data_IF_637192046964
#
_entry.id   IF_637192046964
#
_cell.length_a   1.000
_cell.length_b   1.000
_cell.length_c   1.000
_cell.angle_alpha   90.00
_cell.angle_beta   90.00
_cell.angle_gamma   90.00
#
_symmetry.space_group_name_H-M   'P 1'
#
loop_
_entity.id
_entity.type
_entity.pdbx_description
1 polymer ?
#
# COMPACT_ATOMS: atom_id res chain seq x y z
N UNK A 1 -16.50 -5.67 13.69
CA UNK A 1 -16.10 -6.68 12.93
C UNK A 1 -14.98 -5.81 12.65
N UNK A 2 -13.65 -6.56 12.84
CA UNK A 2 -12.43 -5.58 12.61
C UNK A 2 -11.81 -5.83 10.51
N UNK A 3 -12.70 -6.81 10.43
CA UNK A 3 -12.36 -7.33 8.87
C UNK A 3 -13.49 -6.33 8.02
N UNK A 4 -14.48 -5.80 8.39
CA UNK A 4 -15.20 -4.28 7.89
C UNK A 4 -15.47 -3.30 7.92
N UNK A 5 -14.04 -2.82 9.27
CA UNK A 5 -13.52 -1.79 9.21
C UNK A 5 -13.21 -1.21 8.05
N UNK A 6 -12.90 0.26 7.49
CA UNK A 6 -12.74 1.16 6.32
C UNK A 6 -11.34 0.98 6.75
N UNK A 7 -10.68 1.74 8.04
CA UNK A 7 -9.95 2.09 8.38
C UNK A 7 -8.35 0.65 8.92
N UNK A 8 -9.08 0.12 9.05
CA UNK A 8 -7.95 -1.44 9.41
C UNK A 8 -8.01 -1.59 7.77
N UNK A 9 -8.83 -2.25 6.70
CA UNK A 9 -8.70 -1.94 5.22
C UNK A 9 -7.37 -0.99 5.30
N UNK A 10 -8.03 0.87 5.40
CA UNK A 10 -7.10 1.48 4.69
C UNK A 10 -5.25 1.45 4.92
N UNK A 11 -5.08 0.83 6.44
CA UNK A 11 -4.03 0.38 7.14
C UNK A 11 -3.34 -0.63 6.48
N UNK A 12 -4.23 -2.00 6.24
CA UNK A 12 -3.68 -2.72 5.50
C UNK A 12 -3.30 -2.60 4.04
N UNK A 13 -4.12 -1.98 2.85
CA UNK A 13 -3.62 -1.44 2.18
C UNK A 13 -2.32 -0.04 1.96
N UNK A 14 -2.20 -0.10 2.52
CA UNK A 14 -1.28 1.47 2.99
C UNK A 14 0.11 0.29 3.37
N UNK A 15 -0.20 -0.54 4.33
CA UNK A 15 0.76 -1.58 4.54
C UNK A 15 1.67 -2.16 3.19
N UNK A 16 0.61 -2.96 2.10
CA UNK A 16 1.30 -3.58 1.16
C UNK A 16 1.65 -2.38 0.27
N UNK A 17 0.96 -1.05 0.09
CA UNK A 17 1.83 -0.09 -0.66
C UNK A 17 3.60 0.25 -0.42
N UNK A 18 3.26 0.00 0.93
CA UNK A 18 5.23 0.40 0.97
C UNK A 18 6.04 -0.56 1.70
N UNK A 19 5.52 -2.13 1.94
CA UNK A 19 6.47 -3.31 2.14
C UNK A 19 5.89 -4.31 1.02
N UNK A 20 5.07 -4.28 0.32
CA UNK A 20 5.29 -4.96 -1.08
C UNK A 20 5.70 -5.03 -2.12
N UNK A 21 7.34 -5.40 -2.16
CA UNK A 21 7.53 -4.82 -3.76
C UNK A 21 7.51 -6.14 -4.72
N UNK A 22 6.10 -6.29 -4.85
CA UNK A 22 5.58 -7.33 -6.08
C UNK A 22 6.33 -6.74 -7.37
N UNK A 23 6.92 -7.74 -8.04
CA UNK A 23 6.99 -7.52 -9.26
C UNK A 23 6.28 -8.36 -10.24
N UNK A 24 5.89 -7.98 -11.52
CA UNK A 24 4.78 -8.70 -12.89
C UNK A 24 5.68 -8.49 -13.65
N UNK A 25 6.76 -9.57 -14.83
CA UNK A 25 7.30 -10.14 -15.42
C UNK A 25 5.92 -10.32 -16.45
N UNK A 26 6.24 -10.09 -17.99
CA UNK A 26 5.52 -10.35 -19.20
C UNK A 26 6.83 -10.82 -20.00
N UNK A 27 6.52 -11.74 -21.06
CA UNK A 27 7.68 -11.57 -22.57
C UNK A 27 6.39 -10.97 -23.53
N UNK A 28 6.33 -10.20 -24.04
CA UNK A 28 5.98 -10.03 -25.45
C UNK A 28 5.74 -11.61 -26.61
N UNK A 29 4.67 -11.95 -26.40
CA UNK A 29 4.57 -13.11 -27.55
C UNK A 29 4.34 -12.76 -29.18
N UNK A 30 4.20 -10.84 -29.47
CA UNK A 30 4.27 -10.63 -30.97
C UNK A 30 4.85 -9.21 -30.71
N UNK A 31 4.59 -9.01 -31.99
CA UNK A 31 5.37 -7.50 -31.86
C UNK A 31 4.04 -6.41 -32.59
N UNK A 32 3.66 -7.47 -31.43
CA UNK A 32 1.79 -6.43 -31.57
C UNK A 32 1.96 -5.66 -30.03
N UNK A 33 2.48 -6.18 -29.22
CA UNK A 33 2.30 -6.09 -27.70
C UNK A 33 2.70 -3.84 -27.84
N UNK A 34 1.38 -3.19 -27.18
CA UNK A 34 2.10 -2.00 -26.86
C UNK A 34 1.49 -1.70 -25.75
N UNK A 35 2.60 -0.96 -24.69
CA UNK A 35 2.28 -0.67 -23.44
C UNK A 35 1.56 1.13 -23.69
N UNK A 36 0.91 1.53 -22.58
CA UNK A 36 0.54 2.25 -22.04
C UNK A 36 1.54 3.51 -22.26
N UNK A 37 1.07 4.58 -22.94
CA UNK A 37 1.75 5.44 -23.24
C UNK A 37 2.19 4.83 -24.82
N UNK A 38 2.18 4.41 -25.56
CA UNK A 38 2.50 3.75 -27.18
C UNK A 38 4.07 3.05 -27.12
N UNK A 39 4.19 2.50 -26.18
CA UNK A 39 5.31 1.83 -26.34
C UNK A 39 5.30 0.78 -26.94
N UNK A 40 6.13 0.54 -28.16
CA UNK A 40 6.15 -1.11 -28.88
C UNK A 40 6.94 -1.98 -28.53
N UNK A 41 6.51 -2.88 -28.06
CA UNK A 41 7.70 -4.00 -27.48
C UNK A 41 7.74 -5.14 -28.49
N UNK A 42 8.74 -5.11 -29.02
CA UNK A 42 9.40 -6.85 -29.97
C UNK A 42 8.86 -7.85 -29.19
N UNK A 43 8.76 -8.53 -30.17
CA UNK A 43 8.37 -10.37 -29.76
C UNK A 43 9.89 -10.47 -29.07
N UNK A 44 9.43 -11.60 -27.89
CA UNK A 44 10.72 -12.28 -26.79
C UNK A 44 11.10 -11.01 -26.49
N UNK A 45 11.12 -9.76 -25.76
CA UNK A 45 11.22 -8.64 -25.22
C UNK A 45 10.37 -9.03 -23.82
N UNK A 46 11.35 -9.53 -22.94
CA UNK A 46 11.02 -8.79 -21.57
C UNK A 46 10.30 -7.94 -20.56
N UNK A 47 9.17 -7.58 -20.18
CA UNK A 47 8.62 -6.43 -19.58
C UNK A 47 8.37 -6.30 -17.99
N UNK A 48 9.05 -6.03 -17.35
CA UNK A 48 8.96 -5.67 -15.89
C UNK A 48 8.23 -4.55 -15.63
N UNK A 49 6.95 -4.87 -14.29
CA UNK A 49 6.32 -3.84 -13.21
C UNK A 49 6.45 -4.16 -12.52
N UNK A 50 7.41 -2.97 -11.60
CA UNK A 50 8.03 -3.26 -10.13
C UNK A 50 6.54 -2.33 -9.15
N UNK A 51 5.95 -3.05 -8.49
CA UNK A 51 4.97 -2.31 -8.41
C UNK A 51 4.82 -1.72 -7.23
N UNK A 52 6.42 -1.85 -6.25
CA UNK A 52 6.61 -0.41 -5.06
C UNK A 52 7.31 0.34 -5.65
N UNK A 53 7.55 0.70 -6.77
CA UNK A 53 7.88 2.07 -7.87
C UNK A 53 6.78 2.70 -8.30
N UNK A 54 5.95 1.85 -8.87
CA UNK A 54 4.89 2.33 -9.09
C UNK A 54 3.69 3.02 -7.67
N UNK A 55 3.70 2.36 -6.64
CA UNK A 55 3.56 3.01 -5.63
C UNK A 55 3.89 4.60 -4.66
N UNK A 56 4.93 4.65 -5.31
CA UNK A 56 5.60 6.10 -5.02
C UNK A 56 5.87 7.09 -6.20
N UNK A 57 5.26 6.72 -7.14
CA UNK A 57 4.91 7.62 -7.69
C UNK A 57 3.67 9.05 -7.86
N UNK A 58 4.42 10.19 -7.30
CA UNK A 58 3.99 11.20 -6.92
C UNK A 58 3.02 12.33 -7.79
N UNK A 59 3.69 11.27 -8.88
CA UNK A 59 2.32 12.19 -10.35
C UNK A 59 0.87 11.55 -9.95
N UNK A 60 0.87 10.56 -9.31
CA UNK A 60 -0.51 9.64 -9.24
C UNK A 60 -0.91 9.81 -7.90
N UNK A 61 0.20 9.53 -7.11
CA UNK A 61 -0.81 9.29 -5.49
C UNK A 61 -0.78 10.69 -5.12
N UNK A 62 -2.15 10.57 -3.97
CA UNK A 62 -2.38 11.40 -3.42
C UNK A 62 -1.16 11.72 -2.29
N UNK A 63 -0.82 13.50 -2.21
CA UNK A 63 0.48 12.96 -1.00
C UNK A 63 -0.19 14.32 -0.03
N UNK A 64 -1.43 14.71 -0.12
CA UNK A 64 -2.02 16.10 0.84
C UNK A 64 -1.84 16.95 0.07
N UNK A 65 -2.15 18.19 1.35
CA UNK A 65 -1.49 19.74 0.74
C UNK A 65 -0.48 19.68 0.51
N UNK A 66 0.23 20.76 -0.67
CA UNK A 66 1.68 21.12 0.14
C UNK A 66 1.98 22.24 1.45
N UNK A 67 3.00 21.85 1.92
CA UNK A 67 2.94 22.51 3.27
C UNK A 67 3.95 23.93 2.99
N UNK A 68 4.07 25.21 3.55
CA UNK A 68 4.99 26.04 3.72
C UNK A 68 6.17 25.98 3.21
N UNK A 69 6.82 24.79 3.56
CA UNK A 69 8.17 24.10 3.61
C UNK A 69 8.60 23.18 2.05
N UNK A 70 7.51 23.65 1.41
CA UNK A 70 7.69 22.73 0.24
C UNK A 70 7.53 21.50 -0.02
N UNK A 71 7.00 20.76 1.42
CA UNK A 71 7.04 19.04 1.52
C UNK A 71 5.50 18.91 1.03
N UNK A 72 5.38 17.99 0.86
CA UNK A 72 4.20 17.36 1.07
C UNK A 72 3.87 16.62 2.44
N UNK A 73 2.34 16.42 2.49
CA UNK A 73 1.60 16.48 3.98
C UNK A 73 1.82 15.04 4.08
N UNK A 74 1.69 14.36 3.18
CA UNK A 74 1.52 13.11 3.10
C UNK A 74 2.84 12.18 2.40
N UNK A 75 4.31 12.24 2.73
CA UNK A 75 5.06 11.60 1.96
C UNK A 75 4.77 10.45 1.49
N UNK A 76 4.87 10.00 0.22
CA UNK A 76 4.85 8.52 -0.29
C UNK A 76 5.57 7.68 0.37
N UNK A 77 6.89 7.45 0.51
CA UNK A 77 7.36 6.66 1.41
C UNK A 77 7.56 6.24 2.92
N UNK A 78 6.10 7.62 3.85
CA UNK A 78 5.38 7.70 4.80
C UNK A 78 4.58 6.76 5.03
N UNK A 79 4.24 6.44 6.14
CA UNK A 79 2.79 5.21 6.31
C UNK A 79 1.54 6.41 6.88
N UNK A 80 0.73 6.56 5.85
CA UNK A 80 -0.55 7.08 6.13
C UNK A 80 -1.87 6.47 6.26
N UNK A 81 -2.50 6.32 7.24
CA UNK A 81 -3.12 5.58 7.71
C UNK A 81 -4.71 5.54 6.74
N UNK A 82 -4.60 6.79 6.23
CA UNK A 82 -6.39 7.26 5.66
C UNK A 82 -5.51 7.26 4.52
N UNK A 83 -4.85 6.69 3.41
CA UNK A 83 -4.54 7.23 2.26
C UNK A 83 -5.76 6.47 1.50
N UNK A 84 -6.42 5.43 1.78
CA UNK A 84 -7.36 4.35 0.80
C UNK A 84 -8.52 4.74 1.26
N UNK A 85 -8.55 5.96 2.13
CA UNK A 85 -10.15 6.22 2.43
C UNK A 85 -10.86 7.76 1.64
N UNK A 86 -11.74 7.49 1.10
CA UNK A 86 -12.62 8.63 0.61
C UNK A 86 -13.83 9.17 1.49
N UNK A 87 -13.57 9.94 1.93
CA UNK A 87 -14.46 11.16 2.64
C UNK A 87 -15.06 12.26 2.02
N UNK A 88 -16.46 11.90 2.52
CA UNK A 88 -17.76 12.56 0.91
C UNK A 88 -17.35 14.17 1.43
N UNK A 89 -16.69 14.69 2.91
CA UNK A 89 -16.77 16.34 3.09
C UNK A 89 -15.36 16.65 2.86
N UNK A 90 -14.40 15.54 1.73
CA UNK A 90 -13.13 16.19 2.16
C UNK A 90 -12.89 16.07 0.69
N UNK A 91 -12.76 16.56 -0.45
CA UNK A 91 -12.32 16.69 -1.43
C UNK A 91 -11.30 16.07 -1.91
N UNK A 92 -10.20 16.45 -1.19
CA UNK A 92 -8.82 16.15 -1.00
C UNK A 92 -8.41 14.98 -1.02
N UNK A 93 -9.33 14.04 -0.53
CA UNK A 93 -9.33 12.92 0.22
C UNK A 93 -9.24 11.48 -1.02
N UNK A 94 -9.33 10.16 -0.60
CA UNK A 94 -8.31 9.56 -1.31
C UNK A 94 -7.11 8.90 -1.73
N UNK A 95 -6.60 7.89 -2.55
CA UNK A 95 -5.40 7.59 -2.72
C UNK A 95 -4.89 8.26 -3.86
N UNK A 96 -5.64 8.61 -4.64
CA UNK A 96 -5.29 9.39 -6.08
C UNK A 96 -5.39 10.74 -5.69
N UNK A 97 -4.30 11.41 -6.58
CA UNK A 97 -4.63 13.07 -6.69
C UNK A 97 -6.09 13.21 -8.25
N UNK A 98 -6.86 13.81 -7.57
CA UNK A 98 -7.79 13.77 -7.58
C UNK A 98 -8.16 14.89 -8.25
N UNK A 99 -8.38 15.03 -9.93
CA UNK A 99 -8.66 16.42 -10.34
C UNK A 99 -10.25 17.04 -10.34
N UNK A 100 -11.13 15.86 -9.90
CA UNK A 100 -12.77 16.17 -9.89
C UNK A 100 -13.21 16.11 -8.41
N UNK A 101 -13.97 16.94 -8.26
CA UNK A 101 -14.81 17.23 -6.83
C UNK A 101 -15.94 16.00 -6.87
N UNK A 102 -16.19 15.71 -5.73
CA UNK A 102 -17.39 14.77 -5.55
C UNK A 102 -18.29 15.47 -5.71
N UNK A 103 -19.23 15.11 -6.49
CA UNK A 103 -21.15 15.27 -6.11
C UNK A 103 -21.45 14.79 -5.06
N UNK A 104 -22.00 15.65 -4.07
CA UNK A 104 -22.42 15.46 -2.77
C UNK A 104 -23.18 13.93 -2.56
N UNK A 105 -22.99 13.69 -1.39
CA UNK A 105 -23.38 12.75 -0.42
C UNK A 105 -23.46 13.03 0.78
N UNK A 106 -24.65 13.05 1.03
CA UNK A 106 -25.43 13.32 3.08
C UNK A 106 -24.59 12.05 4.18
N UNK A 107 -23.61 11.40 3.55
CA UNK A 107 -22.99 10.11 4.08
C UNK A 107 -21.42 10.67 4.58
N UNK A 108 -21.70 10.78 6.19
CA UNK A 108 -20.24 11.26 6.73
C UNK A 108 -19.14 10.08 7.01
N UNK A 109 -19.68 8.76 6.60
CA UNK A 109 -18.53 7.74 7.36
C UNK A 109 -17.61 7.61 5.69
N UNK A 110 -16.35 7.25 6.39
CA UNK A 110 -15.22 7.09 5.34
C UNK A 110 -15.52 5.82 4.75
N UNK A 111 -15.01 5.59 3.15
CA UNK A 111 -14.87 4.61 2.66
C UNK A 111 -13.90 4.27 1.76
N UNK A 112 -13.68 3.11 1.79
CA UNK A 112 -12.51 2.37 1.29
C UNK A 112 -12.38 2.69 -0.08
N UNK A 113 -11.15 3.24 -1.02
CA UNK A 113 -11.35 3.60 -2.61
C UNK A 113 -10.82 2.70 -2.92
N UNK A 114 -10.33 1.58 -3.72
CA UNK A 114 -9.41 1.10 -4.73
C UNK A 114 -9.76 1.04 -6.28
N UNK A 115 -11.05 2.11 -6.50
CA UNK A 115 -11.29 2.23 -8.04
C UNK A 115 -9.98 3.26 -8.83
N UNK A 116 -9.54 3.00 -9.74
CA UNK A 116 -8.26 3.64 -10.43
C UNK A 116 -7.32 3.58 -10.02
N UNK A 117 -6.49 2.65 -9.52
CA UNK A 117 -5.36 2.55 -8.60
C UNK A 117 -4.26 0.92 -9.90
N UNK A 118 -5.61 0.50 -10.73
CA UNK A 118 -5.10 -0.38 -11.68
C UNK A 118 -3.82 0.70 -12.22
N UNK A 119 -2.86 -0.23 -12.30
CA UNK A 119 -1.41 -0.01 -12.97
C UNK A 119 -0.54 0.53 -11.71
N UNK A 120 -0.61 1.15 -10.72
CA UNK A 120 -0.08 1.87 -9.63
C UNK A 120 -0.31 1.17 -8.42
N UNK A 121 -1.11 0.44 -8.10
CA UNK A 121 -1.10 -0.74 -7.35
C UNK A 121 -1.17 -2.07 -7.51
N UNK A 122 -1.16 -2.95 -7.41
CA UNK A 122 -0.74 -4.80 -7.22
C UNK A 122 0.08 -5.69 -6.75
N UNK A 123 -0.40 -5.22 -4.89
CA UNK A 123 0.68 -6.38 -4.44
C UNK A 123 0.57 -7.78 -4.21
N UNK A 124 -0.73 -7.76 -5.25
CA UNK A 124 -0.83 -9.31 -5.33
C UNK A 124 -0.33 -9.95 -6.88
N UNK A 125 0.23 -8.81 -7.55
CA UNK A 125 0.39 -9.03 -8.71
C UNK A 125 -1.01 -8.68 -9.75
N UNK A 126 -1.27 -9.18 -10.91
CA UNK A 126 -2.14 -8.81 -11.69
C UNK A 126 -2.45 -9.63 -12.90
N UNK A 127 -3.61 -10.09 -13.71
CA UNK A 127 -3.81 -10.66 -14.73
C UNK A 127 -4.13 -12.10 -13.80
N UNK A 128 -3.67 -13.12 -15.33
CA UNK A 128 -3.84 -14.61 -15.18
C UNK A 128 -3.29 -15.38 -13.97
N UNK A 129 -1.89 -14.33 -13.66
CA UNK A 129 -0.86 -14.53 -12.64
C UNK A 129 -1.14 -13.83 -10.94
N UNK A 130 -2.80 -13.52 -10.90
CA UNK A 130 -3.18 -12.36 -9.87
C UNK A 130 -2.61 -14.05 -8.30
N UNK A 131 -2.04 -13.38 -7.43
CA UNK A 131 -1.85 -14.70 -6.44
C UNK A 131 -3.48 -15.15 -5.59
N UNK A 132 -3.65 -16.13 -5.71
CA UNK A 132 -4.88 -17.10 -5.31
C UNK A 132 -5.20 -16.82 -4.13
N UNK A 133 -4.34 -16.79 -3.21
CA UNK A 133 -4.17 -16.81 -1.90
C UNK A 133 -4.67 -15.08 -1.29
N UNK A 134 -4.87 -13.47 -2.11
CA UNK A 134 -4.98 -12.83 -1.60
C UNK A 134 -6.27 -12.89 -0.89
N UNK A 135 -7.40 -13.24 -1.02
CA UNK A 135 -8.51 -13.05 0.21
C UNK A 135 -8.47 -13.70 1.24
N UNK A 136 -7.59 -14.92 1.42
CA UNK A 136 -6.94 -15.17 2.52
C UNK A 136 -6.15 -14.72 3.28
N UNK A 137 -4.96 -14.12 2.53
CA UNK A 137 -3.92 -13.63 3.19
C UNK A 137 -4.48 -12.46 3.92
N UNK A 138 -5.02 -11.75 3.46
CA UNK A 138 -6.47 -10.65 3.88
C UNK A 138 -6.49 -11.08 5.65
N UNK A 139 -7.48 -12.14 5.37
CA UNK A 139 -8.39 -12.51 6.58
C UNK A 139 -7.31 -12.75 7.20
N UNK A 140 -6.36 -13.67 7.30
CA UNK A 140 -5.32 -14.33 8.10
C UNK A 140 -4.49 -13.20 8.37
N UNK A 141 -4.16 -12.01 7.91
CA UNK A 141 -3.36 -10.28 8.63
C UNK A 141 -4.40 -9.76 9.51
N UNK A 142 -5.29 -9.29 9.19
CA UNK A 142 -6.12 -8.96 10.48
C UNK A 142 -6.63 -9.75 11.23
N UNK A 143 -7.08 -11.09 11.45
CA UNK A 143 -7.40 -11.45 12.25
C UNK A 143 -6.06 -11.91 13.19
N UNK A 144 -4.84 -12.17 12.72
CA UNK A 144 -3.51 -12.37 13.31
C UNK A 144 -3.51 -11.07 14.12
N UNK A 145 -3.67 -9.64 13.56
CA UNK A 145 -2.97 -8.44 14.29
C UNK A 145 -4.21 -8.31 15.39
N UNK A 146 -5.30 -8.60 15.18
CA UNK A 146 -6.73 -8.69 16.34
C UNK A 146 -6.79 -9.49 17.59
N UNK A 147 -6.07 -10.76 16.78
CA UNK A 147 -5.44 -11.53 18.57
C UNK A 147 -4.29 -10.82 19.11
N UNK A 148 -3.57 -10.36 18.34
CA UNK A 148 -1.95 -9.74 18.86
C UNK A 148 -2.67 -8.42 20.07
N UNK A 149 -3.43 -8.08 19.04
CA UNK A 149 -4.12 -6.36 19.47
C UNK A 149 -4.78 -6.65 21.19
N UNK A 150 -5.63 -7.76 21.72
CA UNK A 150 -6.50 -8.44 22.42
C UNK A 150 -5.49 -9.49 23.31
N UNK A 151 -4.47 -10.12 22.83
CA UNK A 151 -3.80 -10.64 24.05
C UNK A 151 -2.62 -10.17 24.67
N UNK A 152 -2.25 -9.42 23.51
CA UNK A 152 -0.84 -8.81 23.87
C UNK A 152 0.21 -7.42 24.23
N UNK A 153 0.39 -7.39 24.84
CA UNK A 153 1.28 -6.10 25.06
C UNK A 153 2.48 -6.22 24.15
N UNK A 154 2.94 -5.22 23.08
CA UNK A 154 4.01 -5.12 22.57
C UNK A 154 4.47 -3.80 23.07
N UNK A 155 5.81 -3.22 22.99
CA UNK A 155 6.32 -2.46 23.62
C UNK A 155 7.55 -1.88 22.89
N UNK A 156 7.91 -0.82 22.30
CA UNK A 156 9.48 -0.66 21.73
C UNK A 156 10.42 -0.35 23.01
N UNK A 157 11.08 -1.19 22.71
CA UNK A 157 12.29 -1.35 23.83
C UNK A 157 13.03 0.14 23.41
N UNK A 158 13.69 0.61 21.84
CA UNK A 158 14.51 1.33 21.42
C UNK A 158 13.59 1.76 20.31
N UNK A 159 12.42 3.23 20.44
CA UNK A 159 11.51 3.40 19.36
C UNK A 159 12.33 4.58 18.84
N UNK A 160 13.45 5.54 19.20
CA UNK A 160 14.03 6.12 18.56
C UNK A 160 15.19 5.30 17.64
N UNK A 161 15.61 4.32 17.92
CA UNK A 161 16.23 3.76 16.88
C UNK A 161 15.40 2.69 15.50
N UNK A 162 14.81 2.82 16.33
CA UNK A 162 13.36 1.74 15.17
C UNK A 162 12.59 2.82 14.33
N UNK A 163 12.38 4.05 14.59
CA UNK A 163 12.07 4.79 13.54
C UNK A 163 13.29 5.14 12.41
N UNK A 164 14.74 4.90 12.58
CA UNK A 164 15.72 4.76 11.70
C UNK A 164 15.97 3.47 11.19
N UNK A 165 15.40 2.62 11.01
CA UNK A 165 14.95 1.31 10.74
C UNK A 165 14.93 1.65 8.60
N UNK A 166 15.86 1.14 8.20
CA UNK A 166 14.91 1.52 6.76
C UNK A 166 14.58 -0.27 5.65
N UNK A 167 13.93 -0.14 4.74
CA UNK A 167 13.89 -0.99 4.08
C UNK A 167 15.43 -1.37 3.32
N UNK A 168 15.91 -2.82 3.58
CA UNK A 168 16.90 -3.46 3.32
C UNK A 168 16.94 -4.09 1.85
N UNK A 169 16.22 -3.18 0.73
CA UNK A 169 16.53 -3.70 -0.72
C UNK A 169 17.22 -3.88 -1.05
N UNK A 170 18.35 -4.74 -2.35
CA UNK A 170 18.83 -4.32 -2.91
C UNK A 170 17.74 -4.44 -4.33
N UNK A 171 18.13 -3.37 -4.74
CA UNK A 171 17.81 -2.82 -6.50
C UNK A 171 16.09 -3.34 -6.71
N UNK A 172 15.94 -4.32 -6.71
CA UNK A 172 14.57 -4.78 -7.30
C UNK A 172 13.97 -6.08 -6.13
N UNK A 173 13.30 -6.12 -5.24
CA UNK A 173 12.62 -6.70 -4.29
C UNK A 173 11.45 -7.70 -5.13
N UNK A 174 11.75 -9.05 -4.79
CA UNK A 174 10.33 -10.17 -5.01
C UNK A 174 9.82 -10.36 -3.85
N UNK A 175 8.63 -9.52 -3.62
CA UNK A 175 7.35 -10.23 -2.72
C UNK A 175 7.59 -9.08 -1.32
N UNK A 176 8.14 -9.30 0.20
CA UNK A 176 7.60 -8.38 0.91
C UNK A 176 8.84 -7.84 1.30
N UNK A 177 8.73 -6.79 1.75
CA UNK A 177 10.07 -6.38 2.05
C UNK A 177 11.32 -6.28 3.43
N UNK A 178 12.74 -6.79 3.12
CA UNK A 178 13.26 -6.59 3.92
C UNK A 178 13.39 -5.66 5.12
N UNK A 179 13.81 -5.16 5.99
CA UNK A 179 14.46 -4.27 6.59
C UNK A 179 16.37 -4.71 7.26
N UNK A 180 16.40 -3.60 7.21
CA UNK A 180 17.94 -3.35 6.89
C UNK A 180 18.48 -3.71 8.46
N UNK A 181 17.84 -3.77 9.52
CA UNK A 181 18.09 -4.35 11.26
C UNK A 181 16.74 -4.80 11.63
N UNK A 182 17.01 -5.52 13.01
CA UNK A 182 16.10 -5.95 13.81
C UNK A 182 15.12 -4.76 14.70
N UNK A 183 14.25 -4.48 14.75
CA UNK A 183 13.62 -3.65 16.25
C UNK A 183 13.21 -4.73 17.23
N UNK A 184 13.84 -4.14 18.12
CA UNK A 184 13.87 -5.05 19.30
C UNK A 184 12.33 -4.71 19.75
N UNK A 185 11.67 -5.67 20.67
CA UNK A 185 10.23 -5.44 21.27
C UNK A 185 10.39 -6.22 22.04
N UNK A 186 9.61 -5.57 23.69
CA UNK A 186 9.18 -6.55 24.73
C UNK A 186 7.79 -6.80 24.41
N UNK A 187 7.47 -7.76 24.31
CA UNK A 187 5.92 -8.81 24.56
C UNK A 187 5.77 -9.60 25.67
N UNK A 188 4.47 -8.98 26.41
CA UNK A 188 3.83 -9.62 27.29
C UNK A 188 2.35 -9.60 26.90
N UNK A 189 2.22 -10.86 27.57
CA UNK A 189 0.26 -11.30 27.80
C UNK A 189 0.00 -10.41 27.99
N UNK A 190 -1.13 -10.11 28.05
CA UNK A 190 -2.18 -9.16 28.42
C UNK A 190 -3.21 -10.12 29.66
N UNK A 191 -2.63 -10.15 30.94
CA UNK A 191 -3.58 -10.40 31.41
C UNK A 191 -4.62 -10.02 32.11
N UNK A 192 -5.84 -10.96 31.70
CA UNK A 192 -7.15 -10.00 31.84
C UNK A 192 -7.34 -9.12 33.37
N UNK A 193 -8.17 -8.65 32.97
CA UNK A 193 -9.18 -7.83 34.70
C UNK A 193 -10.16 -9.50 34.44
#
# INVERSE_FOLDING_TARGET
MLIVDPLIKSIYHETLRLRVASTVGRTAINDKTCLAGGWKIKKGVPVMFAGWIAGLDECFWNTGQQLPNGQSQHPLDSFWADRFLTYPGDPESGPTKTKRRPRGSSVQRPKLSLAGLRGHYFPFGGGAFRCPGESLAMQVIIASVAMILQNVHINLLKPKEAEKARSGHRTLPFGSHTFDKPVPVEVRRRIGI
#
